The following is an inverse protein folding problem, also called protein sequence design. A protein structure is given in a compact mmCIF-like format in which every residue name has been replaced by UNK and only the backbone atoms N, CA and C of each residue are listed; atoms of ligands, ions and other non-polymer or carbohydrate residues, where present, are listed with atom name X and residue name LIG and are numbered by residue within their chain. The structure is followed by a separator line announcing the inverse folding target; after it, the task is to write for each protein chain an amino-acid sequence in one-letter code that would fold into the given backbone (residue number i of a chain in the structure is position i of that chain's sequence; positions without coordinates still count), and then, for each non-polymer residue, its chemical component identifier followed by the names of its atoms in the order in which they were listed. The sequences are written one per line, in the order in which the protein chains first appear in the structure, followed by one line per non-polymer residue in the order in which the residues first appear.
data_IF_262993657246
#
_entry.id   IF_262993657246
#
_cell.length_a   1.000
_cell.length_b   1.000
_cell.length_c   1.000
_cell.angle_alpha   90.00
_cell.angle_beta   90.00
_cell.angle_gamma   90.00
#
_symmetry.space_group_name_H-M   'P 1'
#
loop_
_entity.id
_entity.type
_entity.pdbx_description
1 polymer ?
#
# COMPACT_ATOMS: atom_id res chain seq x y z
N UNK A 1 2.58 -20.00 -8.61
CA UNK A 1 2.04 -18.76 -10.44
C UNK A 1 2.62 -17.61 -10.30
N UNK A 2 3.20 -17.20 -11.09
CA UNK A 2 3.11 -15.58 -11.02
C UNK A 2 2.53 -15.38 -11.95
N UNK A 3 1.63 -14.12 -11.65
CA UNK A 3 0.26 -13.64 -12.57
C UNK A 3 0.49 -11.97 -12.72
N UNK A 4 -0.20 -11.32 -13.71
CA UNK A 4 -0.17 -9.79 -13.50
C UNK A 4 -0.96 -9.75 -12.47
N UNK A 5 -0.95 -8.52 -11.70
CA UNK A 5 -2.04 -8.35 -10.81
C UNK A 5 -3.18 -8.01 -10.97
N UNK A 6 -3.73 -7.46 -12.36
CA UNK A 6 -4.82 -7.55 -12.44
C UNK A 6 -5.53 -8.88 -12.37
N UNK A 7 -4.75 -10.44 -12.94
CA UNK A 7 -5.64 -11.39 -13.00
C UNK A 7 -5.57 -12.34 -11.89
N UNK A 8 -5.01 -11.42 -10.50
CA UNK A 8 -5.04 -11.97 -9.35
C UNK A 8 -6.51 -11.92 -8.68
N UNK A 9 -7.09 -12.72 -8.74
CA UNK A 9 -8.80 -13.33 -7.92
C UNK A 9 -8.89 -13.77 -7.14
N UNK A 10 -8.61 -14.64 -6.78
CA UNK A 10 -8.73 -15.79 -5.69
C UNK A 10 -7.40 -15.49 -4.36
N UNK A 11 -8.18 -14.72 -3.25
CA UNK A 11 -7.81 -14.97 -1.65
C UNK A 11 -6.99 -15.82 -1.51
N UNK A 12 -7.43 -17.26 -1.17
CA UNK A 12 -6.86 -18.35 -1.25
C UNK A 12 -5.45 -18.52 -1.95
N UNK A 13 -5.53 -18.74 -2.88
CA UNK A 13 -4.05 -18.35 -3.29
C UNK A 13 -3.16 -16.75 -3.45
N UNK A 14 -3.62 -15.88 -3.80
CA UNK A 14 -2.93 -14.48 -3.95
C UNK A 14 -2.93 -13.65 -2.37
N UNK A 15 -3.71 -13.69 -1.37
CA UNK A 15 -4.03 -13.01 -0.92
C UNK A 15 -5.03 -11.86 -0.81
N UNK A 16 -5.15 -11.50 0.23
CA UNK A 16 -6.62 -10.16 0.19
C UNK A 16 -6.07 -8.95 -0.75
N UNK A 17 -4.85 -8.61 -0.17
CA UNK A 17 -4.20 -7.25 -0.70
C UNK A 17 -4.10 -7.24 -2.55
N UNK A 18 -3.35 -8.70 -2.46
CA UNK A 18 -3.67 -8.74 -4.33
C UNK A 18 -4.44 -8.76 -5.09
N UNK A 19 -5.43 -9.72 -4.58
CA UNK A 19 -6.75 -9.52 -5.31
C UNK A 19 -7.82 -8.15 -5.30
N UNK A 20 -7.59 -7.58 -4.09
CA UNK A 20 -8.26 -6.20 -3.82
C UNK A 20 -7.80 -5.25 -4.95
N UNK A 21 -6.54 -5.46 -5.19
CA UNK A 21 -5.34 -4.31 -6.03
C UNK A 21 -5.88 -4.86 -7.48
N UNK A 22 -6.20 -6.49 -7.96
CA UNK A 22 -6.61 -7.26 -9.07
C UNK A 22 -7.71 -6.98 -9.28
N UNK A 23 -9.06 -6.25 -8.48
CA UNK A 23 -10.22 -5.99 -8.49
C UNK A 23 -10.28 -4.37 -9.47
N UNK A 24 -9.84 -3.36 -8.16
CA UNK A 24 -9.27 -2.26 -8.94
C UNK A 24 -8.18 -1.93 -10.16
N UNK A 25 -7.96 -2.88 -10.26
CA UNK A 25 -7.07 -2.61 -11.79
C UNK A 25 -7.82 -3.00 -12.96
N UNK A 26 -8.67 -4.25 -12.37
CA UNK A 26 -9.99 -4.13 -13.49
C UNK A 26 -10.85 -3.83 -14.08
N UNK A 27 -11.06 -2.85 -12.95
CA UNK A 27 -12.27 -1.99 -12.70
C UNK A 27 -11.78 -0.56 -13.51
N UNK A 28 -10.00 0.03 -14.02
CA UNK A 28 -9.44 0.98 -14.61
C UNK A 28 -9.37 1.16 -13.57
N UNK A 29 -9.12 1.53 -12.55
CA UNK A 29 -8.76 2.36 -11.17
C UNK A 29 -7.34 2.25 -11.55
N UNK A 30 -6.59 3.96 -11.37
CA UNK A 30 -4.72 4.19 -11.22
C UNK A 30 -4.42 3.26 -10.57
N UNK A 31 -4.19 1.79 -10.13
CA UNK A 31 -3.39 0.70 -9.49
C UNK A 31 -2.20 0.82 -10.58
N UNK A 32 -0.96 1.28 -10.28
CA UNK A 32 0.21 0.72 -10.25
C UNK A 32 0.85 -1.01 -11.24
N UNK A 33 1.14 -0.79 -12.52
CA UNK A 33 1.74 -2.51 -12.66
C UNK A 33 2.25 -3.11 -11.60
N UNK A 34 2.41 -4.48 -11.96
CA UNK A 34 2.99 -5.40 -11.12
C UNK A 34 2.26 -6.40 -11.25
N UNK A 35 2.99 -7.50 -10.58
CA UNK A 35 2.58 -8.85 -10.00
C UNK A 35 2.39 -9.58 -9.21
N UNK A 36 1.30 -10.69 -8.50
CA UNK A 36 0.95 -11.44 -7.79
C UNK A 36 1.78 -13.19 -7.89
N UNK A 37 2.52 -12.83 -6.57
CA UNK A 37 3.04 -14.28 -6.44
C UNK A 37 2.12 -14.94 -5.47
N UNK A 38 1.98 -16.20 -6.57
CA UNK A 38 0.80 -17.07 -5.07
C UNK A 38 1.43 -17.31 -4.30
N UNK A 39 0.81 -18.04 -2.72
CA UNK A 39 1.79 -18.97 -1.87
C UNK A 39 2.41 -19.68 -2.24
N UNK A 40 1.95 -20.81 -3.10
CA UNK A 40 3.18 -21.60 -3.45
C UNK A 40 4.26 -20.75 -4.74
N UNK A 41 3.91 -20.05 -4.93
CA UNK A 41 5.34 -19.11 -6.26
C UNK A 41 6.07 -18.69 -5.04
N UNK A 42 5.39 -18.11 -3.83
CA UNK A 42 6.69 -17.42 -2.59
C UNK A 42 7.58 -18.92 -1.77
N UNK A 43 6.66 -20.03 -1.79
CA UNK A 43 7.37 -21.16 -1.30
C UNK A 43 8.42 -21.68 -1.88
N UNK A 44 8.04 -21.16 -3.56
CA UNK A 44 8.97 -22.24 -4.48
C UNK A 44 10.23 -20.96 -4.25
N UNK A 45 10.19 -19.19 -4.37
CA UNK A 45 10.87 -18.57 -4.68
C UNK A 45 11.67 -18.80 -3.30
N UNK A 46 11.19 -19.44 -2.01
CA UNK A 46 12.11 -19.37 -0.80
C UNK A 46 13.30 -20.70 -0.78
N UNK A 47 12.37 -22.06 -1.35
CA UNK A 47 13.34 -22.80 -1.53
C UNK A 47 14.36 -22.76 -2.53
N UNK A 48 14.82 -21.64 -3.36
CA UNK A 48 15.73 -21.71 -4.97
C UNK A 48 14.96 -22.17 -5.96
N UNK A 49 13.45 -22.35 -6.10
CA UNK A 49 12.92 -23.36 -7.38
C UNK A 49 13.90 -22.70 -8.39
N UNK A 50 14.45 -23.39 -9.25
CA UNK A 50 15.40 -23.35 -10.39
C UNK A 50 14.07 -22.95 -11.89
N UNK A 51 12.80 -22.99 -11.82
CA UNK A 51 12.19 -22.80 -12.76
C UNK A 51 11.48 -21.35 -12.08
N UNK A 52 11.00 -21.26 -10.85
CA UNK A 52 10.48 -20.17 -10.21
C UNK A 52 11.44 -18.77 -10.32
N UNK A 53 12.40 -18.98 -10.07
CA UNK A 53 13.44 -17.61 -9.31
C UNK A 53 13.54 -16.80 -10.91
N UNK A 54 14.07 -17.68 -11.95
CA UNK A 54 14.38 -17.08 -13.23
C UNK A 54 12.95 -16.60 -14.10
N UNK A 55 11.69 -16.99 -13.45
CA UNK A 55 11.06 -16.59 -14.11
C UNK A 55 9.79 -15.10 -13.36
N UNK A 56 10.91 -15.28 -11.95
CA UNK A 56 10.14 -14.11 -11.36
C UNK A 56 11.47 -12.84 -11.63
N UNK A 57 12.79 -13.20 -12.08
CA UNK A 57 14.05 -12.04 -12.82
C UNK A 57 12.98 -11.97 -13.93
N UNK A 58 12.74 -12.54 -14.86
CA UNK A 58 12.50 -11.94 -16.06
C UNK A 58 10.93 -11.08 -15.94
N UNK A 59 10.28 -11.37 -15.19
CA UNK A 59 9.14 -10.27 -15.09
C UNK A 59 9.56 -9.01 -14.55
N UNK A 60 10.61 -9.10 -13.92
CA UNK A 60 11.44 -7.84 -13.24
C UNK A 60 12.05 -7.01 -13.61
N UNK A 61 12.81 -7.90 -14.90
CA UNK A 61 13.88 -7.42 -15.89
C UNK A 61 13.53 -5.63 -16.69
N UNK A 62 12.01 -5.53 -16.78
CA UNK A 62 12.19 -4.32 -16.98
C UNK A 62 12.15 -2.98 -16.63
N UNK A 63 13.46 -3.06 -15.71
CA UNK A 63 13.92 -1.73 -15.15
C UNK A 63 12.82 -0.46 -14.07
N UNK A 64 13.32 -0.24 -13.27
CA UNK A 64 12.85 0.75 -12.38
C UNK A 64 12.26 0.33 -10.50
N UNK A 65 12.32 1.17 -9.47
CA UNK A 65 12.01 0.86 -8.52
C UNK A 65 10.95 0.31 -8.54
N UNK A 66 10.85 -1.12 -7.50
CA UNK A 66 9.62 -1.35 -6.89
C UNK A 66 9.75 -1.86 -5.54
N UNK A 67 8.43 -1.83 -5.12
CA UNK A 67 7.72 -2.52 -3.94
C UNK A 67 7.02 -3.64 -3.81
N UNK A 68 7.85 -4.56 -2.71
CA UNK A 68 7.69 -5.91 -2.63
C UNK A 68 6.75 -5.73 -1.27
N UNK A 69 5.49 -6.45 -1.46
CA UNK A 69 4.09 -5.85 -0.37
C UNK A 69 3.94 -7.87 0.27
N UNK A 70 3.77 -7.81 1.44
CA UNK A 70 2.92 -8.76 1.95
C UNK A 70 1.38 -8.98 1.51
N UNK A 71 1.02 -10.29 1.08
CA UNK A 71 -0.44 -10.15 0.65
C UNK A 71 -1.26 -11.96 1.46
N UNK A 72 -0.80 -11.64 2.73
CA UNK A 72 -1.40 -13.04 3.49
C UNK A 72 -3.08 -13.20 3.11
N UNK A 73 -3.04 -14.80 3.31
CA UNK A 73 -4.63 -15.11 2.72
C UNK A 73 -5.49 -14.82 4.03
N UNK A 74 -4.82 -14.16 5.31
CA UNK A 74 -5.87 -13.98 6.69
C UNK A 74 -5.37 -12.96 7.06
N UNK A 75 -4.63 -11.56 5.90
CA UNK A 75 -4.73 -10.24 6.04
C UNK A 75 -5.55 -9.63 5.89
N UNK A 76 -6.25 -8.55 6.65
CA UNK A 76 -7.42 -7.75 6.58
C UNK A 76 -8.96 -8.78 6.71
N UNK A 77 -8.66 -9.82 7.82
CA UNK A 77 -10.25 -10.20 7.77
C UNK A 77 -11.19 -9.56 8.21
N UNK A 78 -12.03 -9.55 8.61
CA UNK A 78 -13.21 -8.81 9.61
C UNK A 78 -12.86 -9.67 10.66
N UNK A 79 -12.50 -8.27 11.63
CA UNK A 79 -12.25 -8.27 13.36
C UNK A 79 -10.25 -8.41 13.58
N UNK A 80 -9.71 -8.48 12.34
CA UNK A 80 -8.39 -8.84 12.36
C UNK A 80 -7.21 -7.66 11.65
N UNK A 81 -6.80 -7.04 11.52
CA UNK A 81 -6.19 -5.59 11.20
C UNK A 81 -4.74 -6.11 11.07
N UNK A 82 -3.77 -6.77 10.05
CA UNK A 82 -2.59 -6.67 10.22
C UNK A 82 -2.17 -5.55 9.72
N UNK A 83 -1.95 -4.22 9.86
CA UNK A 83 -0.92 -3.11 9.59
C UNK A 83 0.00 -3.27 10.30
N UNK A 84 0.76 -3.14 9.48
CA UNK A 84 2.04 -2.66 9.75
C UNK A 84 2.83 -4.38 10.55
N UNK A 85 2.27 -5.35 10.69
CA UNK A 85 2.55 -6.39 11.18
C UNK A 85 3.54 -7.15 9.91
N UNK A 86 3.31 -6.76 9.04
CA UNK A 86 4.18 -7.94 7.90
C UNK A 86 5.33 -6.89 7.45
N UNK A 87 6.28 -7.15 6.76
CA UNK A 87 7.11 -6.34 5.92
C UNK A 87 7.12 -6.01 4.79
N UNK A 88 7.38 -4.56 4.22
CA UNK A 88 7.35 -3.95 3.00
C UNK A 88 8.78 -3.78 2.68
N UNK A 89 8.99 -3.87 1.70
CA UNK A 89 10.53 -3.37 1.37
C UNK A 89 10.48 -2.91 -0.22
N UNK A 90 10.88 -1.23 -0.10
CA UNK A 90 10.26 -0.54 -1.13
C UNK A 90 11.95 -0.16 -1.47
N UNK A 91 11.93 0.54 -3.61
CA UNK A 91 12.91 0.76 -3.89
C UNK A 91 13.75 -0.01 -4.21
N UNK A 92 13.24 -1.67 -4.89
CA UNK A 92 14.07 -2.58 -4.93
C UNK A 92 14.16 -2.73 -6.75
N UNK A 93 15.55 -2.55 -6.78
CA UNK A 93 15.65 -2.35 -8.57
C UNK A 93 16.43 -3.93 -9.36
N UNK A 94 16.92 -3.99 -8.51
CA UNK A 94 17.27 -5.43 -9.17
C UNK A 94 16.80 -6.66 -8.93
N UNK A 95 16.34 -7.81 -10.10
CA UNK A 95 16.00 -9.05 -9.44
C UNK A 95 16.09 -9.66 -8.69
N UNK A 96 18.00 -9.95 -8.29
CA UNK A 96 18.37 -10.56 -7.44
C UNK A 96 17.89 -10.11 -5.93
N UNK A 97 17.48 -8.88 -6.08
CA UNK A 97 16.84 -8.10 -4.75
C UNK A 97 15.60 -8.15 -4.69
N UNK A 98 14.90 -8.33 -5.72
CA UNK A 98 13.32 -8.70 -5.43
C UNK A 98 13.51 -10.02 -4.87
N UNK A 99 13.94 -11.06 -5.47
CA UNK A 99 14.08 -12.77 -5.04
C UNK A 99 14.63 -12.56 -3.71
N UNK A 100 15.45 -11.55 -2.72
CA UNK A 100 15.87 -11.93 -1.90
C UNK A 100 14.76 -10.99 -0.70
N UNK A 101 13.88 -9.87 -1.49
CA UNK A 101 12.77 -8.92 -1.14
C UNK A 101 11.65 -9.96 -0.42
N UNK A 102 11.37 -11.07 -1.59
CA UNK A 102 10.57 -11.87 -1.10
C UNK A 102 10.56 -12.53 -0.54
N UNK A 103 11.40 -12.92 -0.35
CA UNK A 103 12.73 -13.90 1.14
C UNK A 103 11.87 -13.31 2.39
N UNK A 104 12.68 -12.02 2.37
CA UNK A 104 12.20 -11.17 3.80
C UNK A 104 10.64 -11.00 4.40
N UNK A 105 9.87 -10.75 3.03
CA UNK A 105 8.70 -10.45 3.33
C UNK A 105 7.92 -11.71 3.80
N UNK A 106 8.37 -12.80 3.13
CA UNK A 106 7.97 -14.37 3.81
C UNK A 106 8.54 -14.81 5.08
N UNK A 107 9.51 -14.43 5.45
CA UNK A 107 10.39 -14.45 6.61
C UNK A 107 9.58 -13.31 7.70
N UNK A 108 8.75 -12.39 7.45
CA UNK A 108 8.29 -11.43 8.48
C UNK A 108 6.91 -12.07 8.81
N UNK A 109 6.12 -13.45 8.40
CA UNK A 109 5.18 -14.12 8.92
C UNK A 109 5.75 -14.49 10.58
N UNK A 110 7.10 -14.89 10.60
CA UNK A 110 7.84 -15.64 11.82
C UNK A 110 8.48 -14.48 12.78
N UNK A 111 8.10 -13.27 12.33
CA UNK A 111 8.87 -11.96 13.39
C UNK A 111 7.70 -12.38 14.44
N UNK A 112 8.37 -11.61 15.91
CA UNK A 112 7.60 -11.93 17.36
C UNK A 112 6.28 -10.81 17.15
N UNK A 113 6.56 -9.70 16.46
CA UNK A 113 5.49 -9.28 16.57
C UNK A 113 3.72 -9.83 15.61
N UNK A 114 4.62 -10.29 14.82
CA UNK A 114 3.33 -11.22 13.65
C UNK A 114 2.81 -12.50 14.63
N UNK A 115 3.87 -13.36 15.35
CA UNK A 115 3.68 -14.60 16.12
C UNK A 115 2.69 -14.07 17.41
N UNK A 116 2.89 -12.82 17.99
CA UNK A 116 1.77 -12.42 19.11
C UNK A 116 0.43 -12.04 18.74
N UNK A 117 0.61 -11.17 17.59
CA UNK A 117 -0.47 -10.99 16.71
C UNK A 117 -1.76 -12.02 16.46
N UNK A 118 -1.01 -12.79 16.19
CA UNK A 118 -1.52 -14.48 15.93
C UNK A 118 -1.83 -14.76 16.70
N UNK A 119 -1.43 -15.12 18.06
CA UNK A 119 -1.64 -15.94 19.37
C UNK A 119 -2.54 -15.07 20.16
N UNK A 120 -2.72 -13.67 19.81
CA UNK A 120 -3.66 -13.22 20.38
C UNK A 120 -4.98 -13.22 20.07
N UNK A 121 -5.20 -13.36 18.61
CA UNK A 121 -6.27 -13.60 17.85
C UNK A 121 -6.53 -14.95 17.84
N UNK A 122 -5.66 -15.95 18.30
CA UNK A 122 -5.79 -17.04 17.80
C UNK A 122 -5.58 -18.14 16.52
N UNK A 123 -5.32 -17.48 15.22
CA UNK A 123 -5.23 -16.78 14.44
C UNK A 123 -4.21 -18.51 13.91
N UNK A 124 -4.61 -19.32 12.94
CA UNK A 124 -2.85 -20.01 12.68
C UNK A 124 -2.29 -19.64 11.88
N UNK A 125 -1.19 -19.95 11.39
CA UNK A 125 -0.23 -19.33 10.21
C UNK A 125 -0.89 -19.34 9.06
N UNK A 126 -0.93 -18.83 8.45
CA UNK A 126 -1.67 -18.79 6.56
C UNK A 126 -0.67 -18.78 5.86
N UNK A 127 -1.22 -19.01 4.68
CA UNK A 127 0.23 -18.58 3.51
C UNK A 127 -0.07 -17.45 3.04
N UNK A 128 1.68 -16.96 3.03
CA UNK A 128 2.53 -15.48 2.00
C UNK A 128 2.10 -15.49 0.67
N UNK A 129 1.44 -14.98 -0.09
CA UNK A 129 1.19 -14.39 -1.11
C UNK A 129 2.38 -12.94 -0.92
N UNK A 130 2.76 -12.93 -2.10
CA UNK A 130 3.64 -11.32 -2.43
C UNK A 130 2.84 -10.43 -3.61
N UNK A 131 2.91 -9.43 -3.46
CA UNK A 131 2.72 -8.23 -4.90
C UNK A 131 4.19 -7.82 -4.81
N UNK A 132 4.84 -7.62 -5.87
CA UNK A 132 5.16 -7.03 -6.33
C UNK A 132 5.24 -6.05 -7.40
N UNK A 133 5.19 -4.79 -7.05
CA UNK A 133 4.15 -3.64 -7.91
C UNK A 133 5.71 -2.57 -7.88
N UNK A 134 5.06 -1.97 -9.14
CA UNK A 134 5.91 -0.63 -9.90
C UNK A 134 5.76 0.31 -8.63
N UNK A 135 6.81 0.96 -7.83
CA UNK A 135 7.00 1.96 -6.94
C UNK A 135 7.11 3.21 -7.46
N UNK A 136 6.04 4.04 -7.51
CA UNK A 136 5.63 5.37 -8.15
C UNK A 136 6.59 6.35 -7.12
N UNK A 137 7.16 7.13 -7.80
CA UNK A 137 7.99 8.09 -7.68
C UNK A 137 7.27 9.73 -6.77
N UNK A 138 6.24 9.27 -5.60
CA UNK A 138 5.44 10.14 -5.21
C UNK A 138 6.38 11.07 -4.70
N UNK A 139 5.51 12.28 -5.22
CA UNK A 139 5.88 13.86 -4.36
C UNK A 139 5.00 13.75 -3.26
N UNK A 140 3.89 13.61 -3.33
CA UNK A 140 3.06 13.39 -1.75
C UNK A 140 2.26 11.95 -2.10
N UNK A 141 2.31 11.75 -0.57
CA UNK A 141 1.15 10.38 -0.78
C UNK A 141 0.58 10.29 0.90
N UNK A 142 0.14 9.14 1.07
CA UNK A 142 -0.43 9.09 2.16
C UNK A 142 -2.22 8.04 2.19
N UNK A 143 -2.84 8.59 3.22
CA UNK A 143 -3.95 7.54 3.74
C UNK A 143 -5.34 8.02 3.57
N UNK A 144 -5.99 7.50 3.01
CA UNK A 144 -7.78 8.22 2.43
C UNK A 144 -8.76 7.69 2.72
N UNK A 145 -9.20 7.55 4.22
CA UNK A 145 -10.37 7.16 4.72
C UNK A 145 -11.86 7.39 4.31
N UNK A 146 -12.51 6.96 3.69
CA UNK A 146 -13.71 7.06 3.08
C UNK A 146 -15.05 7.25 4.36
N UNK A 147 -14.96 7.40 5.54
CA UNK A 147 -15.24 7.46 6.62
C UNK A 147 -14.49 7.79 7.31
N UNK A 148 -15.17 8.66 8.37
CA UNK A 148 -14.25 9.11 9.65
C UNK A 148 -13.59 7.57 10.87
N UNK A 149 -12.56 6.96 10.74
CA UNK A 149 -12.31 6.22 11.38
C UNK A 149 -12.60 6.07 13.13
N UNK A 150 -12.65 7.25 13.11
CA UNK A 150 -12.45 8.18 14.80
C UNK A 150 -14.02 8.13 15.51
N UNK A 151 -14.89 9.34 14.71
CA UNK A 151 -16.16 9.42 15.02
C UNK A 151 -17.24 8.81 14.20
N UNK A 152 -16.77 7.77 13.25
CA UNK A 152 -17.45 7.20 12.74
C UNK A 152 -18.33 7.68 11.19
N UNK A 153 -18.65 9.52 11.54
CA UNK A 153 -19.20 10.37 10.56
C UNK A 153 -18.92 10.10 8.81
N UNK A 154 -20.06 10.53 8.18
CA UNK A 154 -19.73 10.17 6.68
C UNK A 154 -18.99 11.47 6.02
N UNK A 155 -17.98 11.30 6.41
CA UNK A 155 -16.74 12.23 6.20
C UNK A 155 -15.81 11.61 5.54
N UNK A 156 -14.77 12.54 4.00
CA UNK A 156 -13.81 11.46 3.59
C UNK A 156 -12.57 12.30 4.72
N UNK A 157 -11.80 11.72 5.73
CA UNK A 157 -10.39 11.98 6.35
C UNK A 157 -9.08 11.43 5.16
N UNK A 158 -8.27 12.38 5.01
CA UNK A 158 -7.26 12.35 4.03
C UNK A 158 -5.66 13.06 5.12
N UNK A 159 -4.93 12.01 5.27
CA UNK A 159 -3.59 12.69 5.77
C UNK A 159 -2.58 12.13 4.81
N UNK A 160 -1.86 13.18 4.74
CA UNK A 160 -0.71 13.08 3.54
C UNK A 160 0.62 13.48 4.05
N UNK A 161 1.68 13.50 3.87
CA UNK A 161 3.21 14.56 3.55
C UNK A 161 3.54 14.07 2.44
N UNK A 162 4.90 14.68 2.15
CA UNK A 162 5.57 15.03 1.04
C UNK A 162 6.45 13.30 1.04
N UNK A 163 6.60 12.70 -0.47
CA UNK A 163 7.17 11.75 -0.57
C UNK A 163 6.57 10.63 -0.84
N UNK A 164 7.23 9.31 -0.22
CA UNK A 164 6.81 8.00 0.05
C UNK A 164 5.70 8.12 1.10
N UNK A 165 4.62 6.83 0.78
CA UNK A 165 3.62 7.27 2.40
C UNK A 165 3.94 6.21 3.09
N UNK A 166 4.75 6.22 3.06
CA UNK A 166 5.44 4.96 4.60
C UNK A 166 5.62 5.77 5.20
N UNK A 167 6.39 7.24 5.21
CA UNK A 167 6.78 8.38 6.01
C UNK A 167 5.37 8.64 7.06
N UNK A 168 3.79 8.96 6.59
CA UNK A 168 2.65 8.66 6.79
C UNK A 168 2.25 7.34 8.35
N UNK A 169 2.66 6.43 7.10
CA UNK A 169 2.08 4.81 7.64
C UNK A 169 3.05 4.74 8.87
N UNK A 170 3.86 4.63 8.95
CA UNK A 170 5.42 4.41 10.16
C UNK A 170 5.43 5.85 11.05
N UNK A 171 4.42 6.76 10.64
CA UNK A 171 4.58 7.39 11.96
C UNK A 171 5.50 8.46 12.07
N UNK A 172 6.79 8.67 10.99
CA UNK A 172 7.55 9.60 11.32
C UNK A 172 7.67 10.80 11.45
N UNK A 173 6.33 11.40 10.64
CA UNK A 173 6.55 12.73 10.81
C UNK A 173 4.62 12.94 11.17
N UNK A 174 4.44 13.74 11.26
CA UNK A 174 3.22 14.44 11.59
C UNK A 174 2.32 15.43 10.29
N UNK A 175 1.78 14.44 9.67
CA UNK A 175 0.97 14.11 8.26
C UNK A 175 0.23 15.72 8.31
N UNK A 176 -0.25 16.46 6.99
CA UNK A 176 -1.58 17.29 6.65
C UNK A 176 -2.89 16.32 6.73
N UNK A 177 -3.59 17.00 7.62
CA UNK A 177 -4.96 16.11 7.56
C UNK A 177 -6.06 17.17 6.72
N UNK A 178 -6.85 16.46 5.92
CA UNK A 178 -8.21 17.06 5.59
C UNK A 178 -9.32 16.89 6.26
N UNK A 179 -10.22 17.08 5.74
CA UNK A 179 -11.89 16.78 6.32
C UNK A 179 -12.67 17.09 4.62
N UNK A 180 -13.19 16.14 4.38
CA UNK A 180 -13.72 16.63 2.82
C UNK A 180 -15.11 15.88 3.37
N UNK A 181 -16.39 16.86 3.03
CA UNK A 181 -17.86 16.40 3.32
C UNK A 181 -18.41 15.18 2.29
N UNK A 182 -19.45 14.62 2.10
CA UNK A 182 -19.60 13.53 1.10
C UNK A 182 -19.75 14.09 -0.28
N UNK A 183 -19.31 15.38 -0.60
CA UNK A 183 -19.56 15.59 -1.73
C UNK A 183 -18.38 16.71 -2.48
N UNK A 184 -17.77 16.23 -1.52
CA UNK A 184 -15.99 16.06 -1.88
C UNK A 184 -15.75 18.16 -1.33
N UNK A 185 -16.75 18.40 -0.85
CA UNK A 185 -16.47 20.07 0.09
C UNK A 185 -15.17 20.04 0.86
N UNK A 186 -14.19 20.83 1.01
CA UNK A 186 -13.34 21.04 1.89
C UNK A 186 -14.11 21.26 3.60
N UNK A 187 -14.04 20.60 4.63
CA UNK A 187 -14.30 20.75 5.84
C UNK A 187 -13.48 21.60 6.41
N UNK A 188 -12.36 20.97 6.84
CA UNK A 188 -10.48 21.43 7.04
C UNK A 188 -9.82 20.76 6.79
N UNK A 189 -8.54 22.24 7.16
CA UNK A 189 -7.24 21.60 6.95
C UNK A 189 -6.69 21.91 8.25
N UNK A 190 -5.74 20.76 8.92
CA UNK A 190 -4.51 20.85 9.92
C UNK A 190 -3.62 20.56 8.90
N UNK A 191 -2.72 21.90 9.08
CA UNK A 191 -0.99 21.42 8.45
C UNK A 191 -0.42 20.71 9.67
N UNK A 192 0.67 19.88 9.28
CA UNK A 192 1.05 18.91 9.91
C UNK A 192 2.50 19.52 10.42
N UNK A 193 3.76 19.14 10.87
CA UNK A 193 5.48 18.84 10.75
C UNK A 193 5.24 17.84 9.84
N UNK A 194 6.19 18.39 8.76
CA UNK A 194 6.66 17.52 7.46
C UNK A 194 7.93 17.85 7.56
N UNK A 195 9.05 17.79 8.45
CA UNK A 195 10.16 18.04 8.57
C UNK A 195 10.98 16.73 7.60
N UNK A 196 10.61 15.51 7.31
CA UNK A 196 11.45 14.74 6.83
C UNK A 196 10.49 13.91 5.49
N UNK A 197 10.71 13.34 4.31
CA UNK A 197 10.00 13.06 3.84
C UNK A 197 11.04 11.55 2.93
N UNK A 198 10.52 10.54 2.77
CA UNK A 198 10.98 9.44 2.56
C UNK A 198 10.85 9.10 0.32
N UNK A 199 12.02 9.14 0.35
CA UNK A 199 12.47 8.99 -1.49
C UNK A 199 13.22 7.89 -1.34
N UNK A 200 12.62 7.28 -3.18
CA UNK A 200 13.43 6.96 -3.71
C UNK A 200 15.02 7.01 -3.78
N UNK A 201 16.06 6.22 -3.66
CA UNK A 201 17.50 6.49 -3.52
C UNK A 201 18.13 5.09 -4.68
N UNK A 202 19.46 5.45 -4.41
CA UNK A 202 20.18 4.13 -5.69
C UNK A 202 19.87 2.91 -5.13
N UNK A 203 19.90 2.76 -3.78
CA UNK A 203 19.56 1.49 -2.84
C UNK A 203 18.77 1.18 -2.05
N UNK A 204 17.57 1.68 -2.88
CA UNK A 204 16.39 1.78 -1.87
C UNK A 204 15.42 2.71 -1.45
N UNK A 205 15.15 3.18 -0.07
CA UNK A 205 14.78 4.26 0.16
C UNK A 205 15.72 4.95 1.20
N UNK A 206 15.29 6.27 1.03
CA UNK A 206 15.95 7.48 2.04
C UNK A 206 15.01 8.54 2.42
N UNK A 207 15.46 8.60 3.73
CA UNK A 207 14.85 9.96 4.37
C UNK A 207 15.88 11.39 3.83
N UNK A 208 15.21 12.41 3.57
CA UNK A 208 15.39 13.65 3.13
C UNK A 208 15.16 14.79 3.84
N UNK A 209 15.96 15.73 4.64
CA UNK A 209 15.33 16.85 4.88
C UNK A 209 14.36 17.40 3.64
N UNK A 210 13.03 17.87 4.43
CA UNK A 210 12.37 18.76 4.02
C UNK A 210 12.77 20.50 4.12
N UNK A 211 12.69 21.13 2.71
CA UNK A 211 13.16 22.82 3.23
C UNK A 211 12.36 23.40 4.19
N UNK A 212 12.28 24.56 4.84
CA UNK A 212 11.81 25.10 5.78
C UNK A 212 10.83 25.95 5.96
N UNK A 213 10.35 26.34 4.31
CA UNK A 213 9.05 26.90 3.69
C UNK A 213 8.17 25.43 3.43
N UNK A 214 8.47 24.22 3.39
CA UNK A 214 7.50 23.40 2.43
C UNK A 214 6.83 22.31 4.40
N UNK A 215 7.64 22.01 4.80
CA UNK A 215 6.93 21.95 6.61
C UNK A 215 6.04 21.82 6.89
N UNK A 216 5.58 22.69 6.88
CA UNK A 216 4.27 23.54 7.56
C UNK A 216 3.63 23.49 6.15
N UNK A 217 3.64 23.85 4.87
CA UNK A 217 3.38 24.31 3.67
C UNK A 217 2.08 22.68 2.94
N UNK A 218 1.01 22.98 3.03
CA UNK A 218 0.04 22.15 2.35
C UNK A 218 0.65 21.03 1.48
N UNK A 219 0.75 19.84 1.63
CA UNK A 219 1.60 19.05 1.05
C UNK A 219 0.50 18.76 -0.92
N UNK A 220 -0.81 18.96 -0.48
CA UNK A 220 -1.87 18.34 -1.76
C UNK A 220 -2.54 20.24 -1.65
N UNK A 221 -3.05 20.06 -2.81
CA UNK A 221 -4.04 21.07 -2.96
C UNK A 221 -4.95 20.75 -3.53
N UNK A 222 -6.20 21.83 -4.13
CA UNK A 222 -7.65 21.96 -3.75
C UNK A 222 -7.75 20.32 -4.93
N UNK A 223 -7.02 20.60 -6.51
CA UNK A 223 -7.56 19.84 -7.60
C UNK A 223 -6.75 18.39 -7.25
N UNK A 224 -5.64 18.25 -5.74
CA UNK A 224 -5.31 16.74 -5.89
C UNK A 224 -6.42 16.41 -4.39
N UNK A 225 -7.09 17.52 -3.87
CA UNK A 225 -7.84 16.86 -3.02
C UNK A 225 -9.39 16.61 -3.68
N UNK A 226 -9.98 17.38 -4.76
CA UNK A 226 -10.59 16.31 -5.39
C UNK A 226 -10.65 15.36 -6.25
N UNK A 227 -9.23 14.90 -7.02
CA UNK A 227 -9.09 13.54 -7.39
C UNK A 227 -8.71 12.46 -6.24
N UNK A 228 -8.67 13.00 -5.49
CA UNK A 228 -8.90 11.82 -4.11
C UNK A 228 -10.20 11.30 -3.49
N UNK A 229 -11.08 12.56 -3.92
CA UNK A 229 -12.39 12.47 -4.06
C UNK A 229 -13.29 11.57 -5.06
N UNK A 230 -12.86 12.00 -6.04
CA UNK A 230 -13.45 10.58 -6.90
C UNK A 230 -13.05 9.79 -7.03
N UNK A 231 -11.42 9.19 -6.65
CA UNK A 231 -10.85 8.03 -5.96
C UNK A 231 -11.70 7.27 -5.16
N UNK A 232 -12.06 7.49 -4.45
CA UNK A 232 -12.99 7.45 -3.15
C UNK A 232 -14.61 7.12 -3.83
N UNK A 233 -15.17 7.67 -4.62
CA UNK A 233 -15.99 7.08 -5.11
C UNK A 233 -16.22 6.14 -6.38
N UNK A 234 -15.00 5.91 -6.92
CA UNK A 234 -14.84 4.82 -7.63
C UNK A 234 -14.51 3.35 -6.77
N UNK A 235 -13.38 3.90 -5.58
CA UNK A 235 -13.92 2.97 -5.02
C UNK A 235 -15.44 1.82 -3.73
N UNK A 236 -15.89 3.21 -4.03
CA UNK A 236 -17.07 3.04 -3.29
C UNK A 236 -18.03 2.25 -4.34
N UNK A 237 -17.83 2.10 -5.90
CA UNK A 237 -18.82 1.92 -7.03
C UNK A 237 -17.73 0.28 -7.15
N UNK A 238 -16.41 0.35 -7.46
CA UNK A 238 -16.08 -1.03 -7.40
C UNK A 238 -16.32 -2.09 -6.97
N UNK A 239 -16.29 -1.87 -4.83
CA UNK A 239 -16.36 -2.30 -4.36
C UNK A 239 -17.55 -3.05 -3.28
N UNK A 240 -18.52 -1.75 -3.88
CA UNK A 240 -20.01 -2.26 -3.16
C UNK A 240 -19.84 -1.99 -1.58
N UNK A 241 -18.87 -0.47 -0.84
CA UNK A 241 -19.33 -0.45 0.18
C UNK A 241 -19.08 0.84 0.06
N UNK A 242 -18.80 1.71 1.16
CA UNK A 242 -18.22 3.45 1.70
C UNK A 242 -17.54 3.18 2.39
N UNK A 243 -16.93 1.85 3.42
CA UNK A 243 -15.84 2.24 4.34
C UNK A 243 -14.76 1.41 3.12
N UNK A 244 -13.85 2.54 3.18
CA UNK A 244 -12.31 2.28 2.70
C UNK A 244 -11.55 2.88 3.65
N UNK A 245 -10.33 2.35 3.27
CA UNK A 245 -8.89 2.87 4.01
C UNK A 245 -8.10 2.85 2.46
N UNK A 246 -7.51 3.81 2.32
CA UNK A 246 -6.77 3.61 1.08
C UNK A 246 -5.53 4.65 1.21
N UNK A 247 -4.70 3.76 0.84
CA UNK A 247 -2.93 4.25 -0.13
C UNK A 247 -3.29 5.05 -0.59
N UNK A 248 -2.84 6.36 -1.33
CA UNK A 248 -2.52 6.79 -2.22
C UNK A 248 -1.29 7.42 -2.65
N UNK A 249 -0.78 8.09 -3.95
CA UNK A 249 0.52 8.58 -4.35
C UNK A 249 -0.06 9.31 -5.48
N UNK A 250 0.70 10.65 -4.99
CA UNK A 250 0.75 11.77 -6.22
C UNK A 250 1.88 11.41 -6.89
N UNK A 251 2.19 11.26 -8.26
CA UNK A 251 3.58 11.83 -8.76
C UNK A 251 2.53 12.96 -10.26
N UNK A 252 2.93 14.28 -10.55
CA UNK A 252 2.16 15.02 -11.18
C UNK A 252 1.19 15.36 -10.75
N UNK A 253 0.63 15.37 -11.14
CA UNK A 253 -1.26 15.66 -11.47
C UNK A 253 -1.86 14.22 -11.32
N UNK A 254 -1.48 13.41 -11.25
CA UNK A 254 -1.75 11.54 -11.41
C UNK A 254 -1.34 11.24 -9.83
N UNK A 255 -3.05 10.37 -9.75
CA UNK A 255 -3.32 9.68 -8.39
C UNK A 255 -3.09 8.33 -8.72
N UNK A 256 -2.71 7.57 -7.85
CA UNK A 256 -2.60 6.38 -7.91
C UNK A 256 -2.90 6.17 -6.37
N UNK A 257 -3.97 4.02 -6.61
CA UNK A 257 -4.17 3.19 -5.61
C UNK A 257 -2.98 2.71 -5.47
N UNK A 258 -2.66 2.57 -3.86
CA UNK A 258 -1.33 2.01 -3.86
C UNK A 258 -1.79 0.52 -2.75
N UNK A 259 -2.96 0.80 -2.23
CA UNK A 259 -3.45 -0.16 -1.44
C UNK A 259 -4.95 0.14 -1.15
N UNK A 260 -5.81 -0.96 -0.62
CA UNK A 260 -6.92 -0.85 -0.05
C UNK A 260 -7.71 -1.90 0.52
N UNK A 261 -7.83 -1.90 1.98
CA UNK A 261 -8.75 -2.31 2.46
C UNK A 261 -10.37 -2.12 3.52
N UNK A 262 -11.19 -2.67 3.50
CA UNK A 262 -12.29 -2.06 4.48
C UNK A 262 -11.79 -1.33 5.56
N UNK A 263 -12.87 -0.73 6.32
CA UNK A 263 -12.26 0.20 7.32
C UNK A 263 -13.10 -1.07 8.76
N UNK A 264 -12.09 -1.39 9.53
CA UNK A 264 -13.05 -2.63 10.44
C UNK A 264 -13.22 -1.29 11.58
N UNK A 265 -14.68 -1.29 11.77
CA UNK A 265 -15.15 -0.26 12.76
C UNK A 265 -14.52 -0.57 14.48
N UNK A 266 -13.51 -0.46 14.65
CA UNK A 266 -13.08 -0.02 16.27
C UNK A 266 -14.49 -0.23 16.95
#
# INVERSE_FOLDING_TARGET
MITPLAEAADPLVFGRKAVALGTAARAGLPVPGGVALSVDAVEAVVRADPEVVPMLHRVCASGGPRAVRSSAVREDSAGASFAGAYCTVLGVCDPDAVVAAVRRVHASMDAPSARAYRAQLQLRRSGMAVVVQELVPAEAAGVLFTRNPVTGAAERVIEASWGLGEAVVAGLVVPDRFRLDVRGRVLERTMGEKDVALRIGPAGTREVAVDAPDVHAPCLDDTQLAALHALAEACDAVYGSREHDVEFAFHGSAVFLLQRRPITGG
#
